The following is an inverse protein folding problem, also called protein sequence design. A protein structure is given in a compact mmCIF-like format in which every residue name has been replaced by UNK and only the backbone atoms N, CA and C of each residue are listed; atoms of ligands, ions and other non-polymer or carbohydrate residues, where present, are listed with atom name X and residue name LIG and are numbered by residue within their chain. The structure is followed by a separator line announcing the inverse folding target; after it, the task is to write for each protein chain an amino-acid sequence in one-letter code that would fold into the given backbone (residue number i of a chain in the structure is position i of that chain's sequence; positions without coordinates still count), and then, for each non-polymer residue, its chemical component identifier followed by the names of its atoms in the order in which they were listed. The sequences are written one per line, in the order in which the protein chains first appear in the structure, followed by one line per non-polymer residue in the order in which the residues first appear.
data_IF_956208323988
#
_entry.id   IF_956208323988
#
_cell.length_a   1.000
_cell.length_b   1.000
_cell.length_c   1.000
_cell.angle_alpha   90.00
_cell.angle_beta   90.00
_cell.angle_gamma   90.00
#
_symmetry.space_group_name_H-M   'P 1'
#
loop_
_entity.id
_entity.type
_entity.pdbx_description
1 polymer ?
#
# COMPACT_ATOMS: atom_id res chain seq x y z
N UNK A 1 -12.49 20.05 -9.24
CA UNK A 1 -12.78 19.54 -7.68
C UNK A 1 -13.30 18.30 -7.81
N UNK A 2 -12.10 17.14 -7.22
CA UNK A 2 -12.51 15.76 -7.15
C UNK A 2 -13.26 15.44 -6.21
N UNK A 3 -14.68 14.24 -6.57
CA UNK A 3 -15.42 13.97 -6.10
C UNK A 3 -14.63 13.07 -5.03
N UNK A 4 -15.72 12.81 -4.19
CA UNK A 4 -15.12 11.51 -2.87
C UNK A 4 -15.06 10.33 -3.45
N UNK A 5 -15.93 9.64 -4.52
CA UNK A 5 -15.24 8.82 -5.46
C UNK A 5 -14.38 8.70 -6.69
N UNK A 6 -13.82 9.38 -7.17
CA UNK A 6 -12.70 9.64 -7.20
C UNK A 6 -11.59 9.01 -6.40
N UNK A 7 -11.90 10.54 -5.12
CA UNK A 7 -10.58 9.99 -4.37
C UNK A 7 -10.14 8.85 -3.69
N UNK A 8 -11.62 8.04 -3.74
CA UNK A 8 -12.05 6.98 -2.98
C UNK A 8 -10.56 5.86 -4.57
N UNK A 9 -11.39 5.88 -5.58
CA UNK A 9 -10.55 5.68 -6.34
C UNK A 9 -9.11 5.18 -6.28
N UNK A 10 -8.72 6.61 -6.57
CA UNK A 10 -7.17 7.21 -6.28
C UNK A 10 -6.55 6.59 -5.34
N UNK A 11 -7.24 6.35 -3.84
CA UNK A 11 -6.54 5.58 -3.02
C UNK A 11 -6.32 4.15 -3.08
N UNK A 12 -7.17 3.55 -3.79
CA UNK A 12 -7.40 2.17 -3.83
C UNK A 12 -6.38 1.96 -5.11
N UNK A 13 -5.96 2.83 -6.18
CA UNK A 13 -5.15 2.61 -7.10
C UNK A 13 -3.20 2.68 -6.52
N UNK A 14 -3.45 3.46 -5.34
CA UNK A 14 -1.97 3.69 -4.40
C UNK A 14 -1.84 2.63 -3.83
N UNK A 15 -2.79 2.44 -3.53
CA UNK A 15 -2.63 0.95 -2.68
C UNK A 15 -2.12 -0.29 -3.41
N UNK A 16 -3.01 -0.34 -4.48
CA UNK A 16 -2.39 -1.15 -5.62
C UNK A 16 -1.18 -1.16 -6.14
N UNK A 17 -0.54 0.13 -6.06
CA UNK A 17 0.67 0.24 -6.29
C UNK A 17 1.96 -0.50 -5.29
N UNK A 18 1.15 0.11 -4.10
CA UNK A 18 2.55 -0.06 -3.26
C UNK A 18 2.45 -1.63 -2.97
N UNK A 19 1.16 -2.27 -2.97
CA UNK A 19 1.19 -3.86 -3.36
C UNK A 19 2.15 -4.36 -3.74
N UNK A 20 1.74 -4.21 -5.33
CA UNK A 20 2.99 -4.37 -6.30
C UNK A 20 4.17 -4.59 -5.59
N UNK A 21 4.53 -3.28 -5.43
CA UNK A 21 5.90 -3.00 -4.92
C UNK A 21 6.41 -3.39 -4.09
N UNK A 22 5.41 -4.50 -3.04
CA UNK A 22 6.27 -4.65 -1.55
C UNK A 22 6.35 -6.40 -2.49
N UNK A 23 5.51 -6.96 -3.17
CA UNK A 23 5.73 -8.42 -3.88
C UNK A 23 6.77 -8.49 -4.59
N UNK A 24 7.50 -7.31 -5.51
CA UNK A 24 8.62 -7.58 -6.20
C UNK A 24 9.90 -7.38 -5.25
N UNK A 25 9.30 -6.54 -3.78
CA UNK A 25 10.67 -6.29 -3.23
C UNK A 25 10.96 -7.72 -2.43
N UNK A 26 10.16 -8.24 -2.27
CA UNK A 26 10.00 -9.80 -1.60
C UNK A 26 10.41 -11.00 -2.48
N UNK A 27 10.09 -10.53 -3.53
CA UNK A 27 10.28 -11.86 -4.90
C UNK A 27 12.36 -11.62 -4.68
N UNK A 28 12.78 -10.12 -4.72
CA UNK A 28 14.01 -10.30 -5.00
C UNK A 28 14.78 -10.17 -4.04
N UNK A 29 14.19 -10.14 -2.19
CA UNK A 29 14.70 -10.95 -1.70
C UNK A 29 15.55 -12.61 -1.68
N UNK A 30 13.90 -12.95 -1.90
CA UNK A 30 13.70 -14.59 -1.85
C UNK A 30 15.16 -15.03 -2.98
N UNK A 31 14.88 -14.70 -3.99
CA UNK A 31 16.46 -14.50 -5.01
C UNK A 31 17.33 -14.53 -4.59
N UNK A 32 17.95 -13.59 -3.92
CA UNK A 32 19.27 -13.53 -2.54
C UNK A 32 19.25 -14.17 -2.21
N UNK A 33 18.12 -14.64 -0.94
CA UNK A 33 18.15 -15.75 0.11
C UNK A 33 18.79 -17.29 -0.97
N UNK A 34 17.79 -16.98 -1.81
CA UNK A 34 18.25 -18.28 -2.65
C UNK A 34 19.57 -18.94 -2.94
N UNK A 35 20.36 -17.47 -3.97
CA UNK A 35 21.48 -17.45 -4.03
C UNK A 35 22.47 -17.57 -3.13
N UNK A 36 22.46 -17.24 -1.88
CA UNK A 36 22.83 -17.12 -1.15
C UNK A 36 23.03 -18.53 0.00
N UNK A 37 22.09 -19.85 -0.78
CA UNK A 37 22.76 -20.43 -0.55
C UNK A 37 22.65 -21.13 0.88
N UNK A 38 22.58 -20.81 1.97
CA UNK A 38 22.45 -20.68 3.61
C UNK A 38 23.65 -20.10 3.99
N UNK A 39 24.21 -19.22 3.16
CA UNK A 39 24.98 -18.27 3.75
C UNK A 39 24.73 -17.36 4.54
N UNK A 40 24.74 -16.44 5.64
CA UNK A 40 24.38 -15.53 6.28
C UNK A 40 24.59 -14.43 5.36
N UNK A 41 24.04 -12.83 5.56
CA UNK A 41 23.72 -11.89 4.87
C UNK A 41 25.31 -11.05 4.87
N UNK A 42 25.96 -11.50 5.80
CA UNK A 42 27.24 -11.19 6.22
C UNK A 42 28.30 -11.71 5.57
N UNK A 43 28.25 -12.68 5.10
CA UNK A 43 28.93 -13.21 4.11
C UNK A 43 29.05 -12.92 2.74
N UNK A 44 27.98 -12.35 2.10
CA UNK A 44 27.87 -12.31 0.82
C UNK A 44 28.93 -10.52 0.51
N UNK A 45 29.17 -10.48 -0.55
CA UNK A 45 29.74 -8.85 -0.87
C UNK A 45 29.23 -8.04 -0.49
N UNK A 46 29.92 -6.70 -0.41
CA UNK A 46 28.81 -5.38 0.40
C UNK A 46 28.35 -4.93 -0.25
N UNK A 47 28.14 -5.00 -1.43
CA UNK A 47 27.09 -3.99 -2.99
C UNK A 47 25.76 -5.07 -2.64
N UNK A 48 26.18 -6.39 -2.25
CA UNK A 48 24.71 -7.03 -2.19
C UNK A 48 24.02 -6.82 -0.85
N UNK A 49 25.10 -6.96 0.07
CA UNK A 49 24.43 -6.52 1.41
C UNK A 49 23.45 -5.33 1.26
N UNK A 50 24.15 -4.18 1.16
CA UNK A 50 23.63 -2.77 0.97
C UNK A 50 22.15 -3.21 0.34
N UNK A 51 22.34 -3.28 -1.41
CA UNK A 51 21.09 -3.66 -2.12
C UNK A 51 20.02 -4.39 -1.13
N UNK A 52 20.27 -5.36 -0.24
CA UNK A 52 19.50 -6.17 0.19
C UNK A 52 18.68 -5.82 1.69
N UNK A 53 19.74 -4.81 2.09
CA UNK A 53 19.16 -3.77 3.45
C UNK A 53 17.98 -2.70 2.99
N UNK A 54 18.39 -2.09 1.92
CA UNK A 54 17.67 -1.13 1.08
C UNK A 54 16.70 -1.77 0.96
N UNK A 55 16.75 -2.77 -0.02
CA UNK A 55 15.20 -3.37 -0.47
C UNK A 55 14.25 -3.90 0.98
N UNK A 56 14.99 -4.36 2.07
CA UNK A 56 14.40 -4.62 3.26
C UNK A 56 13.87 -2.83 3.92
N UNK A 57 14.27 -2.34 3.97
CA UNK A 57 13.66 -0.80 4.62
C UNK A 57 12.53 -0.40 3.48
N UNK A 58 13.09 -0.28 2.25
CA UNK A 58 12.22 0.38 1.50
C UNK A 58 10.34 -0.72 1.50
N UNK A 59 10.34 -2.23 1.38
CA UNK A 59 9.12 -2.74 2.10
C UNK A 59 8.48 -2.33 3.20
N UNK A 60 9.68 -2.09 4.10
CA UNK A 60 8.75 -1.91 5.33
C UNK A 60 8.19 -0.01 5.63
N UNK A 61 8.75 0.19 4.75
CA UNK A 61 8.88 2.15 4.59
C UNK A 61 6.69 1.84 3.85
N UNK A 62 7.07 1.07 2.60
CA UNK A 62 5.93 0.65 1.66
C UNK A 62 4.72 0.36 2.57
N UNK A 63 5.06 -0.97 3.14
CA UNK A 63 4.45 -1.41 3.86
C UNK A 63 3.32 -0.36 4.89
N UNK A 64 4.45 0.36 5.96
CA UNK A 64 3.27 1.40 6.94
C UNK A 64 2.92 2.73 6.15
N UNK A 65 3.30 2.76 4.82
CA UNK A 65 2.62 3.72 3.75
C UNK A 65 1.26 3.14 3.21
N UNK A 66 1.27 2.06 3.01
CA UNK A 66 0.10 0.97 2.31
C UNK A 66 -0.64 0.47 3.78
N UNK A 67 -0.79 0.54 5.10
CA UNK A 67 -1.57 0.84 6.15
C UNK A 67 -1.66 2.23 6.65
N UNK A 68 -1.44 3.38 6.17
CA UNK A 68 -2.08 4.85 6.31
C UNK A 68 -3.05 4.99 5.49
N UNK A 69 -2.57 4.29 3.74
CA UNK A 69 -3.45 4.43 2.86
C UNK A 69 -5.08 3.95 3.45
N UNK A 70 -4.62 2.88 3.66
CA UNK A 70 -6.10 1.78 3.79
C UNK A 70 -6.74 2.62 4.81
N UNK A 71 -6.10 3.38 6.25
CA UNK A 71 -6.91 3.88 6.97
C UNK A 71 -7.87 5.13 6.71
N UNK A 72 -6.88 5.87 5.81
CA UNK A 72 -7.68 6.72 4.51
C UNK A 72 -8.76 6.45 3.96
N UNK A 73 -8.72 5.41 3.40
CA UNK A 73 -9.52 4.58 2.67
C UNK A 73 -11.28 4.55 3.11
N UNK A 74 -10.50 3.34 4.43
CA UNK A 74 -11.74 3.22 5.57
C UNK A 74 -12.76 4.68 5.79
N UNK A 75 -12.12 5.96 6.32
CA UNK A 75 -12.38 6.85 6.37
C UNK A 75 -13.40 7.66 5.53
N UNK A 76 -12.43 7.47 4.19
CA UNK A 76 -13.35 8.51 3.05
C UNK A 76 -14.38 7.51 2.80
N UNK A 77 -14.70 6.41 2.71
CA UNK A 77 -15.46 5.09 2.45
C UNK A 77 -16.56 5.38 3.60
N UNK A 78 -16.37 5.78 4.74
CA UNK A 78 -17.35 6.01 6.12
C UNK A 78 -17.89 7.02 5.82
N UNK A 79 -17.05 7.97 5.32
CA UNK A 79 -17.58 9.73 5.23
C UNK A 79 -18.53 9.10 4.30
N UNK A 80 -17.97 9.04 2.49
CA UNK A 80 -19.13 9.13 1.75
C UNK A 80 -20.50 7.32 1.68
N UNK A 81 -20.06 7.08 2.80
CA UNK A 81 -21.55 6.45 3.17
C UNK A 81 -22.38 7.12 3.58
N UNK A 82 -21.99 7.92 4.72
CA UNK A 82 -23.07 8.68 5.55
C UNK A 82 -23.19 10.28 4.72
N UNK A 83 -22.64 10.86 3.66
CA UNK A 83 -23.10 11.59 2.38
C UNK A 83 -24.18 11.01 1.30
N UNK A 84 -24.03 9.83 1.37
CA UNK A 84 -25.26 9.26 0.10
C UNK A 84 -26.32 9.31 1.30
N UNK A 85 -26.37 8.61 2.36
CA UNK A 85 -27.40 8.26 3.35
C UNK A 85 -28.54 10.11 3.12
N UNK A 86 -27.34 10.73 3.50
CA UNK A 86 -27.73 12.53 3.57
C UNK A 86 -28.21 12.82 2.68
N UNK A 87 -28.23 12.71 1.73
CA UNK A 87 -28.87 12.74 0.08
C UNK A 87 -29.88 11.71 -0.42
N UNK A 88 -29.82 10.62 0.18
CA UNK A 88 -30.90 9.92 0.25
C UNK A 88 -32.48 10.34 0.75
N UNK A 89 -32.14 11.03 2.05
CA UNK A 89 -33.30 11.52 2.43
C UNK A 89 -33.60 12.80 2.31
N UNK A 90 -32.64 13.64 1.58
CA UNK A 90 -33.38 14.80 1.41
C UNK A 90 -33.98 14.77 -0.09
N UNK A 91 -33.62 13.67 -0.98
CA UNK A 91 -34.61 13.40 -1.95
C UNK A 91 -35.73 12.94 -1.52
N UNK A 92 -36.25 11.80 -0.36
CA UNK A 92 -37.37 11.76 0.22
C UNK A 92 -37.97 12.82 1.12
N UNK A 93 -37.56 13.58 1.25
CA UNK A 93 -38.52 14.68 1.73
C UNK A 93 -38.96 15.18 0.97
N UNK A 94 -37.90 16.11 -0.45
CA UNK A 94 -39.08 16.79 -1.69
C UNK A 94 -39.69 15.86 -2.22
N UNK A 95 -40.17 14.59 -2.05
CA UNK A 95 -41.43 14.37 -2.61
C UNK A 95 -42.55 14.44 -1.76
#
# INVERSE_FOLDING_TARGET
MRSVEESIKELKDQIAKLDSLIKMGEVFIHMIDTAADGHSIDELPSDIQEDYLGILKDIKESQALKKDLEILLYAAESINGKITSLRDEEVDEDE
#
